data_IF_670326765436
#
_entry.id   IF_670326765436
#
_cell.length_a   1.000
_cell.length_b   1.000
_cell.length_c   1.000
_cell.angle_alpha   90.00
_cell.angle_beta   90.00
_cell.angle_gamma   90.00
#
_symmetry.space_group_name_H-M   'P 1'
#
loop_
_entity.id
_entity.type
_entity.pdbx_description
1 polymer ?
#
# COMPACT_ATOMS: atom_id res chain seq x y z
N UNK A 1 32.24 -1.92 20.14
CA UNK A 1 30.80 -0.98 20.62
C UNK A 1 30.75 0.33 20.68
N UNK A 2 30.48 0.37 18.57
CA UNK A 2 30.50 2.26 18.44
C UNK A 2 29.79 2.66 18.82
N UNK A 3 29.82 3.77 19.85
CA UNK A 3 28.77 4.53 20.13
C UNK A 3 28.65 5.86 19.47
N UNK A 4 27.34 5.28 18.45
CA UNK A 4 26.90 6.34 17.17
C UNK A 4 26.54 7.61 17.97
N UNK A 5 27.39 8.60 17.92
CA UNK A 5 27.24 10.22 18.43
C UNK A 5 26.15 10.33 17.43
N UNK A 6 24.77 10.90 17.99
CA UNK A 6 23.79 11.92 17.43
C UNK A 6 24.35 12.80 16.74
N UNK A 7 24.38 12.92 15.85
CA UNK A 7 24.99 14.27 15.48
C UNK A 7 23.91 15.52 15.16
N UNK A 8 23.69 15.99 16.29
CA UNK A 8 22.57 17.76 16.10
C UNK A 8 23.26 18.12 15.14
N UNK A 9 21.97 18.85 14.69
CA UNK A 9 21.97 19.65 13.08
C UNK A 9 22.37 20.71 13.71
N UNK A 10 23.25 21.49 12.77
CA UNK A 10 23.82 22.68 12.96
C UNK A 10 22.77 23.77 13.25
N UNK A 11 22.55 25.00 14.03
CA UNK A 11 21.73 25.48 13.82
C UNK A 11 22.58 26.90 12.87
N UNK A 12 21.31 27.49 12.51
CA UNK A 12 21.73 28.30 11.47
C UNK A 12 22.40 29.79 11.76
N UNK A 13 22.29 29.72 12.87
CA UNK A 13 23.39 30.97 13.33
C UNK A 13 24.84 30.51 13.98
N UNK A 14 25.33 29.20 14.02
CA UNK A 14 26.04 28.41 14.14
C UNK A 14 27.44 28.38 12.70
N UNK A 15 26.44 28.65 11.88
CA UNK A 15 26.60 28.41 10.21
C UNK A 15 27.05 30.22 9.75
N UNK A 16 26.31 30.69 10.51
CA UNK A 16 26.33 32.25 9.62
C UNK A 16 27.27 33.05 10.73
N UNK A 17 27.93 32.11 11.90
CA UNK A 17 28.91 32.65 12.18
C UNK A 17 30.05 32.52 12.10
N UNK A 18 30.30 30.91 11.47
CA UNK A 18 31.15 30.35 10.57
C UNK A 18 31.50 30.49 9.47
N UNK A 19 30.33 31.33 8.90
CA UNK A 19 30.72 32.40 7.25
C UNK A 19 31.27 33.39 7.40
N UNK A 20 31.24 34.20 8.49
CA UNK A 20 31.43 35.61 9.00
C UNK A 20 33.12 35.37 9.31
N UNK A 21 33.43 34.50 10.14
CA UNK A 21 34.58 34.23 10.27
C UNK A 21 35.28 33.63 9.24
N UNK A 22 35.13 33.31 8.29
CA UNK A 22 35.86 32.68 7.11
C UNK A 22 36.35 34.37 6.31
N UNK A 23 34.62 34.79 5.95
CA UNK A 23 35.12 36.03 5.44
C UNK A 23 35.92 36.91 6.04
N UNK A 24 36.37 37.03 6.86
CA UNK A 24 37.21 38.14 7.53
C UNK A 24 38.99 37.32 7.66
N UNK A 25 38.64 36.21 7.90
CA UNK A 25 40.02 36.15 7.57
C UNK A 25 40.57 36.01 6.54
N UNK A 26 39.45 35.99 5.35
CA UNK A 26 39.98 36.11 3.67
C UNK A 26 40.37 37.40 3.48
N UNK A 27 39.70 38.33 3.95
CA UNK A 27 39.78 39.99 3.82
C UNK A 27 40.82 40.54 4.23
N UNK A 28 41.26 39.58 5.19
CA UNK A 28 42.86 39.89 5.97
C UNK A 28 43.19 39.07 6.47
N UNK A 29 44.15 38.60 5.19
CA UNK A 29 44.66 37.31 6.04
C UNK A 29 46.02 37.50 7.14
N UNK A 30 46.32 38.77 7.23
CA UNK A 30 47.43 38.75 8.26
C UNK A 30 46.71 38.37 9.86
N UNK A 31 45.84 38.51 9.86
CA UNK A 31 44.79 38.01 11.02
C UNK A 31 44.28 36.74 11.33
N UNK A 32 44.83 35.96 10.45
CA UNK A 32 45.29 34.56 10.67
C UNK A 32 46.61 33.91 11.85
N UNK A 33 47.29 35.62 11.91
CA UNK A 33 48.96 35.16 13.07
C UNK A 33 48.05 35.78 14.22
N UNK A 34 47.36 36.32 14.22
CA UNK A 34 46.21 36.40 15.82
C UNK A 34 45.96 35.01 16.45
N UNK A 35 46.11 34.38 15.95
CA UNK A 35 45.40 33.20 16.01
C UNK A 35 45.84 32.20 17.05
N UNK A 36 46.35 31.68 17.69
CA UNK A 36 47.13 30.82 18.95
C UNK A 36 47.57 29.41 17.66
N UNK A 37 48.62 29.02 17.77
CA UNK A 37 49.24 28.40 16.69
C UNK A 37 48.86 27.01 16.42
N UNK A 38 48.56 26.27 17.62
CA UNK A 38 47.64 25.21 17.43
C UNK A 38 45.92 25.47 16.76
N UNK A 39 45.70 25.98 17.67
CA UNK A 39 44.16 26.58 16.87
C UNK A 39 44.14 26.91 15.23
N UNK A 40 44.95 27.53 15.02
CA UNK A 40 45.31 28.26 13.46
C UNK A 40 45.64 26.28 12.78
N UNK A 41 46.93 26.05 13.17
CA UNK A 41 47.05 24.92 12.22
C UNK A 41 45.79 24.14 12.48
N UNK A 42 44.50 23.75 13.11
CA UNK A 42 43.80 22.96 13.34
C UNK A 42 42.35 23.41 12.47
N UNK A 43 42.71 25.26 12.45
CA UNK A 43 41.65 25.90 11.68
C UNK A 43 41.63 25.25 9.82
N UNK A 44 42.83 25.74 9.60
CA UNK A 44 43.61 26.20 8.39
C UNK A 44 43.18 24.04 7.99
N UNK A 45 43.39 23.39 8.43
CA UNK A 45 43.65 21.64 8.28
C UNK A 45 42.06 21.63 8.04
N UNK A 46 41.12 21.19 8.95
CA UNK A 46 40.12 21.57 8.88
C UNK A 46 39.24 22.22 7.66
N UNK A 47 39.27 23.30 7.08
CA UNK A 47 39.14 24.11 6.72
C UNK A 47 39.70 23.75 4.93
N UNK A 48 41.04 23.20 4.75
CA UNK A 48 41.19 22.48 3.87
C UNK A 48 41.07 20.97 3.22
N UNK A 49 39.93 20.38 4.15
CA UNK A 49 39.65 18.67 4.61
C UNK A 49 38.21 19.05 3.73
N UNK A 50 37.32 20.06 4.24
CA UNK A 50 36.25 20.88 4.08
C UNK A 50 36.61 20.80 2.59
N UNK A 51 37.44 22.23 2.09
CA UNK A 51 36.91 22.80 0.59
C UNK A 51 37.76 21.80 -0.56
N UNK A 52 38.78 21.19 -0.16
CA UNK A 52 39.28 19.67 -1.09
C UNK A 52 39.18 18.39 -0.22
N UNK A 53 38.20 17.74 -0.22
CA UNK A 53 38.00 16.01 0.24
C UNK A 53 38.53 15.15 -0.97
N UNK A 54 39.38 14.13 -0.31
CA UNK A 54 39.82 13.17 -0.92
C UNK A 54 38.70 12.60 -2.04
N UNK A 55 39.57 11.86 -2.84
CA UNK A 55 38.19 11.31 -4.18
C UNK A 55 36.98 10.32 -3.01
N UNK A 56 37.81 9.61 -3.16
CA UNK A 56 36.69 8.62 -2.03
C UNK A 56 35.23 9.27 -0.92
N UNK A 57 36.13 10.56 -0.47
CA UNK A 57 34.96 11.18 0.90
C UNK A 57 34.12 11.68 0.01
N UNK A 58 34.31 12.69 -1.52
CA UNK A 58 33.69 13.44 -2.54
C UNK A 58 32.80 12.34 -3.29
N UNK A 59 33.25 10.91 -3.40
CA UNK A 59 32.14 9.78 -3.83
C UNK A 59 31.47 9.67 -2.76
N UNK A 60 31.74 9.67 -1.65
CA UNK A 60 30.90 9.35 -0.66
C UNK A 60 29.80 9.96 -0.41
N UNK A 61 29.78 11.77 -0.77
CA UNK A 61 29.26 12.77 -0.63
C UNK A 61 28.09 12.64 -1.76
N UNK A 62 28.68 12.62 -2.93
CA UNK A 62 27.78 12.59 -4.15
C UNK A 62 26.41 11.07 -3.96
N UNK A 63 26.96 10.05 -3.31
CA UNK A 63 26.54 8.82 -3.23
C UNK A 63 25.00 9.36 -2.03
N UNK A 64 25.44 9.43 -0.87
CA UNK A 64 25.07 10.30 0.07
C UNK A 64 23.75 11.35 -0.43
N UNK A 65 23.76 11.97 -0.79
CA UNK A 65 23.34 13.52 -1.74
C UNK A 65 22.33 12.45 -2.48
N UNK A 66 22.69 12.04 -3.69
CA UNK A 66 22.01 11.07 -4.59
C UNK A 66 21.08 10.37 -3.93
N UNK A 67 21.66 9.11 -2.68
CA UNK A 67 20.98 8.72 -2.03
C UNK A 67 19.59 9.76 -1.37
N UNK A 68 19.47 10.28 -1.25
CA UNK A 68 18.30 11.57 0.16
C UNK A 68 17.91 11.69 -0.59
N UNK A 69 18.39 12.38 -2.10
CA UNK A 69 17.26 12.87 -3.02
C UNK A 69 16.04 11.69 -4.10
N UNK A 70 16.57 10.38 -3.88
CA UNK A 70 16.06 8.99 -4.14
C UNK A 70 15.02 8.87 -3.37
N UNK A 71 15.32 8.99 -2.50
CA UNK A 71 14.59 8.66 -1.06
C UNK A 71 13.52 9.30 -0.96
N UNK A 72 13.65 10.81 -1.10
CA UNK A 72 12.61 11.96 -1.07
C UNK A 72 11.88 11.73 -1.94
N UNK A 73 12.29 11.54 -3.32
CA UNK A 73 11.38 11.11 -4.57
C UNK A 73 10.23 9.64 -4.73
N UNK A 74 11.18 8.62 -4.08
CA UNK A 74 10.48 7.20 -3.40
C UNK A 74 9.58 7.45 -2.52
N UNK A 75 9.34 8.73 -1.56
CA UNK A 75 8.32 8.91 -0.40
C UNK A 75 7.04 9.82 -1.09
N UNK A 76 7.53 10.66 -1.96
CA UNK A 76 6.17 11.35 -2.26
C UNK A 76 5.56 10.21 -3.26
N UNK A 77 6.20 9.59 -4.28
CA UNK A 77 5.88 8.26 -4.88
C UNK A 77 4.73 7.17 -4.00
N UNK A 78 5.15 7.25 -3.28
CA UNK A 78 4.62 6.26 -1.91
C UNK A 78 3.35 7.16 -1.73
N UNK A 79 3.47 8.35 -0.97
CA UNK A 79 2.23 9.00 -0.66
C UNK A 79 0.99 9.19 -2.26
N UNK A 80 1.65 9.61 -3.32
CA UNK A 80 0.88 9.39 -4.03
C UNK A 80 -0.16 8.14 -4.22
N UNK A 81 0.54 7.16 -3.98
CA UNK A 81 -0.02 5.64 -4.44
C UNK A 81 -0.65 5.37 -3.40
N UNK A 82 -0.70 5.96 -2.14
CA UNK A 82 -1.81 5.73 -1.33
C UNK A 82 -3.33 6.56 -1.27
N UNK A 83 -2.81 7.71 -2.23
CA UNK A 83 -4.47 7.97 -2.25
C UNK A 83 -5.75 7.51 -3.22
N UNK A 84 -4.84 6.35 -3.97
CA UNK A 84 -5.64 5.35 -4.61
C UNK A 84 -6.60 4.75 -3.71
N UNK A 85 -7.55 4.35 -4.48
CA UNK A 85 -8.96 3.63 -3.57
C UNK A 85 -8.57 2.15 -3.22
N UNK A 86 -7.65 1.82 -4.09
CA UNK A 86 -6.71 0.19 -3.77
C UNK A 86 -6.17 0.18 -2.64
N UNK A 87 -5.03 1.30 -2.57
CA UNK A 87 -4.53 0.80 -1.47
C UNK A 87 -5.47 1.27 0.07
N UNK A 88 -6.03 2.53 -0.15
CA UNK A 88 -6.80 2.86 1.04
C UNK A 88 -8.33 1.47 1.54
N UNK A 89 -8.81 0.85 1.05
CA UNK A 89 -9.37 -0.34 1.33
C UNK A 89 -8.32 -1.71 1.59
N UNK A 90 -7.09 -1.38 1.32
CA UNK A 90 -5.96 -2.65 1.97
C UNK A 90 -5.40 -2.03 3.59
N UNK A 91 -5.60 -0.55 3.88
CA UNK A 91 -5.20 -0.28 4.95
C UNK A 91 -6.43 -0.29 6.15
N UNK A 92 -7.50 -0.16 5.54
CA UNK A 92 -8.61 -0.36 6.63
C UNK A 92 -8.32 -1.56 7.06
N UNK A 93 -8.36 -1.96 8.91
CA UNK A 93 -8.65 -2.98 9.61
C UNK A 93 -9.30 -4.04 9.91
N UNK A 94 -10.73 -3.94 8.36
CA UNK A 94 -11.61 -4.97 8.37
C UNK A 94 -11.34 -4.41 6.32
N UNK A 95 -11.32 -5.71 6.36
CA UNK A 95 -11.25 -5.30 4.55
C UNK A 95 -12.83 -5.23 3.92
N UNK A 96 -13.34 -4.21 3.79
CA UNK A 96 -15.02 -3.94 3.03
C UNK A 96 -14.58 -3.64 1.52
N UNK A 97 -15.64 -4.22 0.98
CA UNK A 97 -15.42 -4.36 -0.59
C UNK A 97 -15.58 -2.61 -1.16
N UNK A 98 -14.61 -2.11 -1.87
CA UNK A 98 -14.82 -0.29 -2.08
C UNK A 98 -16.26 -0.25 -2.68
N UNK A 99 -17.00 0.45 -2.84
CA UNK A 99 -17.69 1.14 -2.91
C UNK A 99 -17.64 1.63 -4.11
N UNK A 100 -18.37 1.78 -5.51
CA UNK A 100 -18.19 2.45 -6.32
C UNK A 100 -17.77 4.30 -6.07
N UNK A 101 -16.56 4.50 -6.35
CA UNK A 101 -16.54 6.08 -6.18
C UNK A 101 -15.93 6.33 -7.84
N UNK A 102 -16.78 7.76 -7.46
CA UNK A 102 -16.98 8.98 -8.81
C UNK A 102 -15.42 9.17 -8.95
N UNK A 103 -14.90 8.86 -10.22
CA UNK A 103 -13.49 9.63 -10.12
C UNK A 103 -13.50 11.15 -9.72
N UNK A 104 -12.14 10.93 -8.71
CA UNK A 104 -11.76 12.69 -8.08
C UNK A 104 -11.38 12.88 -9.51
N UNK A 105 -11.91 14.53 -9.43
CA UNK A 105 -11.13 15.06 -10.87
C UNK A 105 -9.91 15.90 -10.22
N UNK A 106 -9.16 15.15 -9.04
CA UNK A 106 -7.98 15.46 -8.68
C UNK A 106 -6.86 14.82 -9.77
N UNK A 107 -6.14 14.64 -11.06
CA UNK A 107 -4.98 13.98 -11.11
C UNK A 107 -3.69 13.95 -10.36
N UNK A 108 -3.35 12.49 -9.97
CA UNK A 108 -2.73 12.82 -8.74
C UNK A 108 -1.59 11.40 -10.16
N UNK A 109 -0.39 12.49 -9.82
CA UNK A 109 0.53 11.99 -10.70
C UNK A 109 2.06 11.41 -9.58
N UNK A 110 2.78 10.33 -10.26
CA UNK A 110 4.11 9.95 -9.26
C UNK A 110 5.32 10.66 -10.43
N UNK A 111 6.41 10.75 -9.79
CA UNK A 111 7.35 11.77 -10.05
C UNK A 111 8.14 10.60 -11.12
N UNK A 112 8.40 8.99 -10.81
CA UNK A 112 8.61 8.23 -12.09
C UNK A 112 7.58 7.99 -12.46
N UNK A 113 8.03 7.95 -13.83
CA UNK A 113 7.46 6.38 -14.91
C UNK A 113 6.84 5.30 -14.46
N UNK A 114 5.71 4.66 -14.26
CA UNK A 114 5.57 3.23 -14.32
C UNK A 114 5.18 2.39 -15.21
N UNK A 115 5.53 0.99 -15.44
CA UNK A 115 4.91 0.09 -16.58
C UNK A 115 3.25 0.00 -16.11
N UNK A 116 2.33 -0.28 -16.80
CA UNK A 116 1.09 -0.89 -16.58
C UNK A 116 1.08 -2.28 -16.17
N UNK A 117 0.51 -2.75 -15.41
CA UNK A 117 0.47 -3.93 -15.27
C UNK A 117 -0.21 -4.80 -16.44
N UNK A 118 -1.08 -4.19 -17.14
CA UNK A 118 -2.00 -4.53 -17.88
C UNK A 118 -1.48 -4.71 -19.64
N UNK A 119 -1.08 -3.29 -20.06
CA UNK A 119 -0.89 -3.17 -21.42
C UNK A 119 0.63 -2.80 -21.39
N UNK A 120 1.34 -2.89 -20.54
CA UNK A 120 3.16 -2.67 -20.47
C UNK A 120 3.54 -1.32 -21.14
N UNK A 121 2.39 -0.36 -21.26
CA UNK A 121 2.74 1.14 -21.74
C UNK A 121 2.89 2.15 -20.22
N UNK A 122 4.20 2.96 -20.51
CA UNK A 122 4.88 3.48 -19.48
C UNK A 122 3.78 4.82 -18.96
N UNK A 123 3.39 4.81 -17.97
CA UNK A 123 2.35 6.37 -17.74
C UNK A 123 2.70 6.53 -15.73
N UNK A 124 2.81 7.77 -16.08
CA UNK A 124 3.24 9.03 -14.83
C UNK A 124 1.23 8.89 -13.84
N UNK A 125 -0.02 9.59 -14.32
CA UNK A 125 -0.65 9.86 -13.77
C UNK A 125 -1.24 8.10 -13.21
N UNK A 126 -1.90 8.91 -12.08
CA UNK A 126 -2.59 7.32 -11.26
C UNK A 126 -3.88 7.21 -11.89
N UNK A 127 -4.26 6.08 -12.34
CA UNK A 127 -5.73 6.23 -12.57
C UNK A 127 -6.34 6.31 -10.87
N UNK A 128 -7.36 6.78 -10.06
CA UNK A 128 -8.37 7.18 -8.88
C UNK A 128 -8.03 5.77 -8.06
N UNK A 129 -8.54 4.61 -8.96
CA UNK A 129 -8.60 3.51 -7.98
C UNK A 129 -7.51 2.39 -7.90
N UNK A 130 -6.79 2.39 -9.21
CA UNK A 130 -5.53 1.19 -9.45
C UNK A 130 -4.06 2.07 -9.31
N UNK A 131 -3.25 1.55 -8.79
CA UNK A 131 -2.22 2.21 -8.54
C UNK A 131 -0.99 1.72 -9.73
N UNK A 132 -1.43 0.82 -10.27
CA UNK A 132 -0.15 -0.41 -11.10
C UNK A 132 -1.02 -0.61 -12.37
N UNK A 133 -2.04 0.60 -13.05
CA UNK A 133 -2.63 0.37 -14.26
C UNK A 133 -2.56 1.58 -14.65
N UNK A 134 -2.54 2.28 -16.40
CA UNK A 134 -2.85 3.31 -17.12
C UNK A 134 -3.83 3.79 -17.38
N UNK A 135 -4.62 4.90 -17.14
CA UNK A 135 -5.76 5.41 -17.25
C UNK A 135 -6.65 4.31 -17.84
N UNK A 136 -6.19 4.00 -19.40
CA UNK A 136 -7.79 3.36 -20.11
C UNK A 136 -7.38 1.99 -19.11
N UNK A 137 -6.73 1.09 -19.09
CA UNK A 137 -6.60 -0.23 -18.22
C UNK A 137 -7.46 -0.22 -17.00
N UNK A 138 -7.30 1.00 -16.17
CA UNK A 138 -7.62 1.10 -15.06
C UNK A 138 -9.22 1.38 -15.31
N UNK A 139 -9.93 1.94 -15.81
CA UNK A 139 -11.09 2.21 -16.58
C UNK A 139 -11.79 1.13 -16.92
N UNK A 140 -11.36 0.27 -18.24
CA UNK A 140 -11.89 -0.73 -17.91
C UNK A 140 -11.92 -1.90 -17.16
N UNK A 141 -10.95 -2.18 -16.06
CA UNK A 141 -11.51 -3.15 -15.19
C UNK A 141 -11.70 -2.91 -14.01
N UNK A 142 -12.44 -1.57 -14.05
CA UNK A 142 -12.73 -0.84 -12.88
C UNK A 142 -14.40 -0.99 -13.42
N UNK A 143 -15.06 -0.85 -14.66
CA UNK A 143 -15.61 -1.36 -15.07
C UNK A 143 -16.33 -2.75 -14.55
N UNK A 144 -15.46 -2.96 -14.74
CA UNK A 144 -15.29 -4.72 -14.76
C UNK A 144 -15.91 -5.07 -13.63
N UNK A 145 -15.55 -5.07 -12.45
CA UNK A 145 -15.37 -5.04 -10.82
C UNK A 145 -16.58 -4.74 -10.54
N UNK A 146 -17.62 -3.88 -11.14
CA UNK A 146 -18.92 -3.50 -10.64
C UNK A 146 -19.98 -4.33 -11.61
N UNK A 147 -19.43 -5.30 -12.64
CA UNK A 147 -20.37 -6.14 -13.51
C UNK A 147 -20.83 -7.41 -13.02
N UNK A 148 -22.01 -7.19 -13.01
CA UNK A 148 -23.20 -8.75 -12.24
C UNK A 148 -23.62 -9.36 -13.29
N UNK A 149 -24.23 -10.45 -12.64
CA UNK A 149 -25.50 -11.20 -13.80
C UNK A 149 -26.81 -11.68 -12.42
N UNK A 150 -27.89 -11.80 -13.22
CA UNK A 150 -28.73 -12.43 -13.06
C UNK A 150 -28.73 -13.60 -12.20
N UNK A 151 -28.22 -14.22 -10.67
CA UNK A 151 -28.66 -15.64 -10.50
C UNK A 151 -30.27 -16.23 -9.69
N UNK A 152 -30.82 -15.51 -9.56
CA UNK A 152 -32.21 -15.65 -9.22
C UNK A 152 -32.42 -17.02 -9.49
N UNK A 153 -32.75 -17.82 -8.40
CA UNK A 153 -33.06 -19.34 -8.63
C UNK A 153 -31.86 -20.35 -8.62
N UNK A 154 -30.74 -19.93 -8.64
CA UNK A 154 -29.52 -20.31 -8.74
C UNK A 154 -28.56 -20.95 -7.09
N UNK A 155 -28.34 -21.95 -6.79
CA UNK A 155 -27.75 -22.59 -6.16
C UNK A 155 -25.99 -22.61 -5.75
N UNK A 156 -25.22 -22.04 -4.27
CA UNK A 156 -24.13 -22.23 -4.49
C UNK A 156 -23.38 -22.13 -3.88
N UNK A 157 -22.46 -23.00 -3.86
CA UNK A 157 -21.53 -23.68 -2.54
C UNK A 157 -20.08 -22.82 -2.56
N UNK A 158 -19.64 -22.13 -1.66
CA UNK A 158 -18.56 -21.13 -1.33
C UNK A 158 -17.86 -21.87 -0.45
N UNK A 159 -16.50 -22.48 -0.46
CA UNK A 159 -16.14 -22.97 0.72
C UNK A 159 -15.05 -21.98 1.10
N UNK A 160 -14.47 -22.20 2.34
CA UNK A 160 -13.63 -20.60 2.74
C UNK A 160 -14.10 -19.38 2.67
N UNK A 161 -15.39 -19.14 2.56
CA UNK A 161 -16.27 -18.30 2.35
C UNK A 161 -16.26 -17.29 3.77
N UNK A 162 -15.38 -17.26 4.72
CA UNK A 162 -15.35 -16.41 5.78
C UNK A 162 -14.53 -15.04 5.56
N UNK A 163 -13.75 -15.09 4.83
CA UNK A 163 -12.43 -14.24 4.74
C UNK A 163 -12.02 -14.00 3.29
N UNK A 164 -11.65 -12.88 3.09
CA UNK A 164 -10.91 -12.36 1.77
C UNK A 164 -11.62 -13.07 0.49
N UNK A 165 -10.85 -13.84 -0.15
CA UNK A 165 -11.74 -14.10 -2.05
C UNK A 165 -12.98 -14.90 -2.05
N UNK A 166 -13.12 -15.65 -0.81
CA UNK A 166 -14.47 -16.53 -0.56
C UNK A 166 -15.61 -15.61 0.06
N UNK A 167 -15.10 -14.75 0.80
CA UNK A 167 -16.38 -13.80 1.27
C UNK A 167 -16.73 -13.17 0.63
N UNK A 168 -16.18 -12.28 -0.37
CA UNK A 168 -16.22 -11.34 -1.23
C UNK A 168 -17.17 -12.11 -2.91
N UNK A 169 -16.67 -13.08 -3.44
CA UNK A 169 -17.38 -14.09 -3.49
C UNK A 169 -18.59 -14.38 -3.36
N UNK A 170 -19.46 -14.83 -1.98
CA UNK A 170 -20.42 -15.03 -1.87
C UNK A 170 -20.85 -13.70 -1.26
N UNK A 171 -20.69 -12.55 -1.17
CA UNK A 171 -21.44 -11.47 -1.08
C UNK A 171 -21.64 -10.76 -3.05
N UNK A 172 -20.94 -10.96 -3.42
CA UNK A 172 -21.61 -10.66 -5.27
C UNK A 172 -22.22 -11.79 -5.22
N UNK A 173 -22.55 -13.40 -5.00
CA UNK A 173 -23.04 -14.25 -5.70
C UNK A 173 -25.02 -13.64 -4.97
N UNK A 174 -24.94 -13.50 -3.71
CA UNK A 174 -25.94 -13.12 -2.74
C UNK A 174 -26.75 -11.86 -3.62
N UNK A 175 -26.04 -10.77 -3.98
CA UNK A 175 -26.06 -9.40 -4.36
C UNK A 175 -26.86 -9.49 -5.90
N UNK A 176 -26.08 -10.73 -6.61
CA UNK A 176 -26.97 -11.15 -7.68
C UNK A 176 -27.79 -11.86 -7.26
N UNK A 177 -28.67 -12.07 -6.42
CA UNK A 177 -30.08 -12.79 -6.27
C UNK A 177 -29.30 -14.28 -6.01
N UNK A 178 -28.40 -15.14 -6.11
CA UNK A 178 -28.15 -16.34 -5.73
C UNK A 178 -28.58 -16.92 -4.47
N UNK A 179 -29.29 -18.14 -4.11
CA UNK A 179 -28.86 -18.82 -2.58
C UNK A 179 -27.07 -19.32 -1.97
N UNK A 180 -27.11 -18.80 -1.56
CA UNK A 180 -25.30 -19.38 -1.39
C UNK A 180 -25.18 -20.00 0.22
N UNK A 181 -24.40 -20.87 -0.10
CA UNK A 181 -24.04 -22.24 1.30
C UNK A 181 -22.93 -21.84 1.10
N UNK A 182 -22.40 -21.24 2.71
CA UNK A 182 -21.16 -21.00 2.69
C UNK A 182 -20.50 -21.70 4.10
N UNK A 183 -19.23 -22.10 3.38
CA UNK A 183 -18.86 -22.86 4.18
C UNK A 183 -17.23 -22.49 4.86
N UNK A 184 -17.36 -23.16 6.02
CA UNK A 184 -15.98 -22.28 7.01
C UNK A 184 -15.95 -23.09 8.35
N UNK A 185 -14.79 -23.56 8.71
CA UNK A 185 -14.23 -23.75 10.04
C UNK A 185 -14.42 -23.15 11.17
N UNK A 186 -15.51 -21.57 10.94
CA UNK A 186 -16.05 -20.88 12.18
C UNK A 186 -17.36 -19.82 11.99
N UNK A 187 -18.03 -20.77 12.10
CA UNK A 187 -19.58 -20.77 11.69
C UNK A 187 -20.38 -19.24 11.70
N UNK A 188 -19.99 -19.08 13.80
CA UNK A 188 -20.43 -17.67 14.43
C UNK A 188 -19.76 -16.74 14.08
N UNK A 189 -18.63 -16.64 13.55
CA UNK A 189 -17.88 -15.31 13.26
C UNK A 189 -18.10 -15.05 11.56
N UNK A 190 -18.39 -16.37 11.39
CA UNK A 190 -18.78 -16.04 9.57
C UNK A 190 -20.09 -15.26 9.76
N UNK A 191 -21.14 -16.00 10.17
CA UNK A 191 -22.62 -14.86 10.32
C UNK A 191 -22.46 -13.71 11.25
N UNK A 192 -22.20 -13.01 11.96
CA UNK A 192 -21.53 -12.07 12.53
C UNK A 192 -20.73 -10.74 11.93
N UNK A 193 -20.37 -11.55 10.92
CA UNK A 193 -19.38 -10.96 9.67
C UNK A 193 -20.36 -9.93 8.59
N UNK A 194 -21.34 -11.14 8.01
CA UNK A 194 -22.01 -10.88 7.17
C UNK A 194 -23.17 -10.09 7.99
N UNK A 195 -23.65 -10.23 9.19
CA UNK A 195 -24.63 -9.92 9.31
C UNK A 195 -24.30 -7.98 9.77
N UNK A 196 -23.05 -7.76 9.33
CA UNK A 196 -23.19 -6.26 9.72
C UNK A 196 -23.04 -5.66 8.14
N UNK A 197 -22.95 -6.48 7.09
CA UNK A 197 -22.82 -6.15 5.59
C UNK A 197 -23.66 -5.30 5.59
N UNK A 198 -23.63 -3.95 4.33
CA UNK A 198 -24.66 -3.16 3.98
C UNK A 198 -25.89 -3.93 2.90
N UNK A 199 -26.88 -3.64 3.25
CA UNK A 199 -28.18 -4.76 2.67
C UNK A 199 -28.09 -5.81 3.18
N UNK A 200 -28.05 -6.33 4.44
CA UNK A 200 -28.18 -8.00 4.85
C UNK A 200 -29.58 -8.29 5.19
N UNK A 201 -30.32 -7.33 5.03
CA UNK A 201 -31.82 -7.60 5.40
C UNK A 201 -32.25 -7.99 4.03
N UNK A 202 -32.33 -7.73 2.85
CA UNK A 202 -32.17 -8.02 1.72
C UNK A 202 -31.86 -9.56 0.91
N UNK A 203 -30.94 -10.02 0.98
CA UNK A 203 -30.56 -10.90 1.10
C UNK A 203 -30.14 -12.06 1.78
N UNK A 204 -30.05 -11.83 3.58
CA UNK A 204 -29.57 -12.90 4.36
C UNK A 204 -30.45 -14.05 4.41
N UNK A 205 -31.38 -13.84 3.97
CA UNK A 205 -32.47 -15.20 3.87
C UNK A 205 -32.18 -16.27 3.30
N UNK A 206 -31.43 -15.95 2.57
CA UNK A 206 -30.30 -16.72 1.05
C UNK A 206 -29.11 -17.33 1.54
N UNK A 207 -28.50 -16.83 2.20
CA UNK A 207 -27.46 -17.09 3.08
C UNK A 207 -27.45 -18.14 3.88
N UNK A 208 -26.51 -19.56 3.56
CA UNK A 208 -26.86 -20.48 4.61
C UNK A 208 -25.51 -20.83 5.07
N UNK A 209 -25.38 -20.75 6.35
CA UNK A 209 -23.52 -20.94 6.85
C UNK A 209 -23.37 -22.33 7.41
N UNK A 210 -22.31 -23.11 7.29
CA UNK A 210 -22.30 -24.47 7.52
C UNK A 210 -20.64 -24.21 8.03
N UNK A 211 -20.59 -25.15 9.03
CA UNK A 211 -19.45 -25.46 9.82
C UNK A 211 -19.15 -26.43 8.75
N UNK A 212 -17.90 -26.58 8.42
CA UNK A 212 -16.76 -27.51 7.61
C UNK A 212 -15.54 -27.56 7.67
N UNK A 213 -14.66 -28.36 8.22
CA UNK A 213 -13.47 -28.58 7.88
C UNK A 213 -12.91 -29.37 6.72
N UNK A 214 -12.74 -29.03 5.61
CA UNK A 214 -11.91 -29.89 4.46
C UNK A 214 -11.29 -30.90 4.50
N UNK A 215 -10.40 -30.57 5.90
CA UNK A 215 -9.18 -31.69 6.56
C UNK A 215 -9.72 -32.95 6.54
N UNK A 216 -10.73 -33.01 7.19
CA UNK A 216 -11.51 -34.00 8.46
C UNK A 216 -12.54 -35.02 6.98
N UNK A 217 -12.51 -35.94 6.08
CA UNK A 217 -13.50 -36.27 5.27
C UNK A 217 -14.65 -36.84 5.89
N UNK A 218 -14.76 -37.17 7.26
CA UNK A 218 -15.81 -37.22 7.83
C UNK A 218 -17.07 -36.48 7.99
N UNK A 219 -16.31 -34.96 7.78
CA UNK A 219 -17.20 -33.65 8.10
C UNK A 219 -17.52 -33.36 6.90
N UNK A 220 -16.77 -33.56 5.56
CA UNK A 220 -16.97 -33.63 3.90
C UNK A 220 -18.27 -34.22 3.79
N UNK A 221 -18.43 -35.96 4.00
CA UNK A 221 -19.30 -36.49 3.54
C UNK A 221 -20.75 -36.35 4.31
N UNK A 222 -20.74 -36.56 5.64
CA UNK A 222 -21.82 -35.95 6.09
C UNK A 222 -22.76 -34.43 5.69
N UNK A 223 -21.49 -33.41 5.10
CA UNK A 223 -22.38 -31.94 4.72
C UNK A 223 -22.74 -32.36 3.39
N UNK A 224 -21.93 -33.25 2.28
CA UNK A 224 -22.28 -33.86 1.35
C UNK A 224 -23.92 -34.56 1.33
N UNK A 225 -23.87 -35.43 2.31
CA UNK A 225 -25.11 -36.14 2.52
C UNK A 225 -26.16 -34.94 2.83
N UNK A 226 -25.94 -34.35 3.78
CA UNK A 226 -26.95 -32.90 3.66
C UNK A 226 -27.44 -31.85 2.82
N UNK A 227 -26.16 -31.82 1.84
CA UNK A 227 -26.74 -31.05 0.57
C UNK A 227 -27.51 -31.90 -0.52
N UNK A 228 -27.52 -32.79 -0.18
CA UNK A 228 -28.30 -33.82 -1.50
C UNK A 228 -29.58 -34.08 -0.79
N UNK A 229 -30.05 -34.09 0.41
CA UNK A 229 -30.91 -33.98 1.36
C UNK A 229 -32.08 -32.54 1.48
N UNK A 230 -30.72 -31.76 1.06
CA UNK A 230 -32.30 -30.51 0.85
C UNK A 230 -32.10 -29.45 -0.02
N UNK A 231 -31.03 -29.79 -1.12
CA UNK A 231 -31.05 -29.36 -2.50
C UNK A 231 -31.05 -30.40 -4.22
N UNK A 232 -32.58 -29.86 -4.91
CA UNK A 232 -32.43 -30.88 -5.88
C UNK A 232 -31.43 -30.31 -6.86
N UNK A 233 -30.70 -29.23 -6.65
CA UNK A 233 -29.62 -28.99 -7.56
C UNK A 233 -28.39 -27.75 -7.14
N UNK A 234 -27.30 -27.83 -7.56
CA UNK A 234 -26.21 -27.31 -7.38
C UNK A 234 -25.60 -26.79 -8.63
N UNK A 235 -25.62 -25.33 -8.93
CA UNK A 235 -25.40 -24.72 -9.94
C UNK A 235 -23.75 -24.47 -10.29
N UNK A 236 -23.33 -23.65 -8.88
CA UNK A 236 -22.16 -23.24 -8.76
C UNK A 236 -21.47 -23.67 -7.67
N UNK A 237 -20.22 -24.10 -7.96
CA UNK A 237 -18.89 -24.42 -7.10
C UNK A 237 -18.02 -23.63 -7.06
N UNK A 238 -17.41 -22.88 -5.91
CA UNK A 238 -16.52 -22.54 -5.63
C UNK A 238 -15.61 -22.85 -4.46
N UNK A 239 -14.36 -23.48 -4.59
CA UNK A 239 -13.46 -24.23 -3.75
C UNK A 239 -12.13 -23.35 -3.63
#
# INVERSE_FOLDING_TARGET
>A
MEIIQEKTPLSKEQIEQCIAILETLNSDTDRIFDIPMEQRIQLITEAGRLSRPQKDELNRRKRSAKKKIDKAAAEIDKNARRQTGIRSAREASVFVAPKMIAAKNQEVKSIAPRECYVCKEMFTTLHHFYDTMCASCGDFNYAKRYQTADLTGQVALVTGSRLKIGYHITLMMLRAGATVIATTRFPVDSALRYAKEEGFETWGHRLKIHGLDLRHIPSVEIFCNYMEQQYDRLDVLIN
#
